data_IF_065417190613
#
_entry.id   IF_065417190613
#
_cell.length_a   1.000
_cell.length_b   1.000
_cell.length_c   1.000
_cell.angle_alpha   90.00
_cell.angle_beta   90.00
_cell.angle_gamma   90.00
#
_symmetry.space_group_name_H-M   'P 1'
#
loop_
_entity.id
_entity.type
_entity.pdbx_description
1 polymer ?
#
# COMPACT_ATOMS: atom_id res chain seq x y z
N UNK A 1 -13.67 -1.37 -17.46
CA UNK A 1 -12.18 -1.02 -16.47
C UNK A 1 -12.26 -2.49 -15.31
N UNK A 2 -11.08 -3.29 -15.59
CA UNK A 2 -10.57 -4.01 -14.75
C UNK A 2 -10.69 -3.87 -13.52
N UNK A 3 -11.09 -3.79 -12.55
CA UNK A 3 -11.63 -3.45 -11.06
C UNK A 3 -10.16 -3.93 -10.28
N UNK A 4 -9.45 -3.43 -9.67
CA UNK A 4 -8.49 -3.90 -8.90
C UNK A 4 -8.90 -4.93 -7.60
N UNK A 5 -8.18 -6.34 -7.71
CA UNK A 5 -8.90 -6.74 -6.80
C UNK A 5 -8.83 -6.21 -4.86
N UNK A 6 -9.45 -6.44 -4.32
CA UNK A 6 -9.86 -5.93 -2.92
C UNK A 6 -9.27 -6.96 -1.65
N UNK A 7 -8.91 -6.67 -0.85
CA UNK A 7 -8.27 -7.29 0.44
C UNK A 7 -9.71 -7.76 1.76
N UNK A 8 -10.09 -6.28 1.28
CA UNK A 8 -10.84 -5.87 2.53
C UNK A 8 -12.58 -6.22 1.56
N UNK A 9 -13.79 -6.81 2.56
CA UNK A 9 -14.33 -6.62 2.01
C UNK A 9 -15.55 -6.69 3.39
N UNK A 10 -15.33 -6.37 4.54
CA UNK A 10 -16.15 -6.62 5.76
C UNK A 10 -15.07 -5.62 6.78
N UNK A 11 -15.59 -5.50 7.71
CA UNK A 11 -14.83 -4.58 9.42
C UNK A 11 -14.27 -5.64 9.80
N UNK A 12 -14.23 -7.25 9.56
CA UNK A 12 -12.95 -8.23 9.91
C UNK A 12 -11.90 -8.18 9.52
N UNK A 13 -12.54 -8.08 8.20
CA UNK A 13 -10.80 -8.17 7.15
C UNK A 13 -9.94 -6.94 7.15
N UNK A 14 -10.58 -5.62 7.26
CA UNK A 14 -9.94 -4.30 7.97
C UNK A 14 -9.05 -3.98 9.23
N UNK A 15 -9.52 -5.02 10.50
CA UNK A 15 -9.00 -5.61 11.15
C UNK A 15 -7.94 -6.53 10.86
N UNK A 16 -8.02 -7.32 10.34
CA UNK A 16 -7.15 -8.51 10.06
C UNK A 16 -6.09 -7.73 9.26
N UNK A 17 -6.53 -6.90 8.10
CA UNK A 17 -5.27 -6.04 7.48
C UNK A 17 -4.09 -5.54 8.44
N UNK A 18 -5.09 -4.61 9.51
CA UNK A 18 -4.51 -3.92 10.27
C UNK A 18 -3.60 -4.97 11.18
N UNK A 19 -3.83 -6.13 12.10
CA UNK A 19 -2.91 -6.68 13.05
C UNK A 19 -1.97 -7.39 11.69
N UNK A 20 -2.34 -8.11 11.04
CA UNK A 20 -1.31 -7.87 9.32
C UNK A 20 -0.21 -7.18 9.58
N UNK A 21 -0.41 -5.90 9.31
CA UNK A 21 0.38 -4.44 9.52
C UNK A 21 1.32 -4.45 10.47
N UNK A 22 0.86 -4.51 11.61
CA UNK A 22 1.00 -4.80 12.90
C UNK A 22 1.93 -5.19 13.25
N UNK A 23 2.02 -6.82 13.00
CA UNK A 23 2.65 -7.57 12.76
C UNK A 23 4.14 -7.86 12.09
N UNK A 24 4.30 -6.81 11.43
CA UNK A 24 5.32 -6.48 10.90
C UNK A 24 5.27 -7.18 8.92
N UNK A 25 5.52 -6.48 8.08
CA UNK A 25 5.12 -6.52 7.09
C UNK A 25 6.57 -6.37 6.20
N UNK A 26 6.89 -7.46 5.41
CA UNK A 26 7.97 -6.83 4.35
C UNK A 26 8.04 -7.27 2.86
N UNK A 27 8.34 -6.24 1.87
CA UNK A 27 8.83 -6.32 0.32
C UNK A 27 10.04 -6.86 -0.34
N UNK A 28 10.22 -7.78 -0.86
CA UNK A 28 11.59 -8.51 -1.15
C UNK A 28 12.27 -7.11 -2.31
N UNK A 29 13.42 -7.91 -2.86
CA UNK A 29 13.97 -7.23 -3.51
C UNK A 29 13.05 -6.88 -5.23
N UNK A 30 12.06 -8.04 -5.32
CA UNK A 30 11.13 -7.62 -6.75
C UNK A 30 10.15 -7.43 -6.44
N UNK A 31 9.54 -7.09 -5.35
CA UNK A 31 8.41 -6.46 -4.73
C UNK A 31 7.36 -7.81 -4.22
N UNK A 32 7.83 -9.17 -4.02
CA UNK A 32 7.27 -9.90 -3.55
C UNK A 32 6.41 -9.53 -1.75
N UNK A 33 5.70 -10.10 -1.16
CA UNK A 33 5.24 -9.46 -0.12
C UNK A 33 5.07 -10.92 0.86
N UNK A 34 5.54 -10.22 2.05
CA UNK A 34 5.60 -11.33 3.28
C UNK A 34 5.18 -10.65 4.63
N UNK A 35 4.89 -11.63 5.59
CA UNK A 35 4.27 -11.22 6.48
C UNK A 35 5.09 -11.92 7.91
N UNK A 36 5.90 -11.13 8.78
CA UNK A 36 6.76 -11.79 9.85
C UNK A 36 6.08 -12.85 10.93
N UNK A 37 5.17 -12.29 10.60
CA UNK A 37 4.31 -13.40 11.97
C UNK A 37 3.92 -14.67 11.14
N UNK A 38 4.95 -15.83 11.62
CA UNK A 38 4.14 -17.23 10.50
C UNK A 38 2.50 -17.77 11.62
N UNK A 39 2.15 -17.08 12.31
CA UNK A 39 0.49 -17.88 12.49
C UNK A 39 -0.33 -17.07 11.40
N UNK A 40 0.11 -15.20 11.14
CA UNK A 40 -0.46 -14.43 10.13
C UNK A 40 -0.46 -14.68 9.09
N UNK A 41 0.82 -15.40 8.57
CA UNK A 41 1.27 -15.97 7.25
C UNK A 41 0.80 -16.84 6.49
N UNK A 42 0.46 -18.13 7.81
CA UNK A 42 -0.32 -19.55 7.49
C UNK A 42 -1.81 -18.88 6.86
N UNK A 43 -2.30 -17.88 7.27
CA UNK A 43 -3.67 -17.82 6.57
C UNK A 43 -3.78 -17.64 5.22
N UNK A 44 -4.90 -18.27 5.03
CA UNK A 44 -5.21 -18.50 3.35
C UNK A 44 -5.27 -16.89 3.32
N UNK A 45 -5.85 -15.96 3.75
CA UNK A 45 -6.38 -14.92 3.31
C UNK A 45 -5.51 -13.99 3.64
N UNK A 46 -3.99 -14.11 4.41
CA UNK A 46 -2.99 -13.64 4.19
C UNK A 46 -2.47 -13.69 2.72
N UNK A 47 -2.68 -14.94 2.40
CA UNK A 47 -1.87 -15.56 1.34
C UNK A 47 -2.46 -15.27 -0.36
N UNK A 48 -3.60 -14.90 0.26
CA UNK A 48 -4.31 -14.02 -0.86
C UNK A 48 -4.17 -12.89 -1.26
N UNK A 49 -3.70 -12.06 0.08
CA UNK A 49 -2.70 -10.44 0.24
C UNK A 49 -1.55 -10.62 -0.68
N UNK A 50 -1.00 -11.44 -0.58
CA UNK A 50 0.36 -11.77 -1.63
C UNK A 50 0.10 -11.35 -2.71
N UNK A 51 -0.71 -12.27 -3.04
CA UNK A 51 -1.00 -11.90 -4.75
C UNK A 51 -1.70 -10.81 -5.06
N UNK A 52 -2.65 -9.90 -4.12
CA UNK A 52 -3.52 -8.66 -4.03
C UNK A 52 -2.06 -7.81 -4.47
N UNK A 53 -1.22 -7.37 -3.44
CA UNK A 53 0.05 -7.00 -3.57
C UNK A 53 1.01 -7.08 -4.32
N UNK A 54 1.05 -8.34 -4.93
CA UNK A 54 2.03 -8.62 -6.41
C UNK A 54 0.85 -8.11 -7.68
N UNK A 55 -0.74 -8.11 -8.03
CA UNK A 55 -0.89 -6.99 -9.21
C UNK A 55 -1.71 -5.49 -8.81
N UNK A 56 -1.56 -5.21 -7.57
CA UNK A 56 -1.96 -3.79 -7.24
C UNK A 56 -0.82 -2.96 -6.87
N UNK A 57 0.62 -3.10 -6.48
CA UNK A 57 1.19 -2.09 -5.56
C UNK A 57 2.76 -1.64 -6.65
N UNK A 58 2.65 -0.82 -7.60
CA UNK A 58 3.04 -0.86 -8.04
C UNK A 58 5.33 -0.73 -7.80
N UNK A 59 5.86 -1.71 -8.72
CA UNK A 59 6.82 -1.79 -7.86
C UNK A 59 8.02 -1.23 -8.60
N UNK A 60 7.52 -0.10 -9.16
CA UNK A 60 8.68 1.04 -9.72
C UNK A 60 8.52 2.41 -9.57
N UNK A 61 9.43 3.12 -8.90
CA UNK A 61 9.44 4.71 -8.62
C UNK A 61 8.36 5.70 -9.63
N UNK A 62 8.83 5.44 -10.83
CA UNK A 62 7.92 5.92 -11.94
C UNK A 62 6.28 6.08 -11.22
N UNK A 63 6.19 4.30 -11.30
CA UNK A 63 4.60 4.23 -11.49
C UNK A 63 4.20 4.99 -10.03
N UNK A 64 4.68 4.28 -9.29
CA UNK A 64 4.66 5.25 -7.63
C UNK A 64 4.54 6.73 -7.88
N UNK A 65 5.24 6.95 -8.44
CA UNK A 65 4.91 8.57 -8.67
C UNK A 65 3.39 9.31 -9.66
N UNK A 66 3.32 8.13 -10.98
CA UNK A 66 2.62 8.18 -11.35
C UNK A 66 1.03 8.19 -10.42
N UNK A 67 0.86 6.71 -10.08
CA UNK A 67 0.13 6.91 -8.86
C UNK A 67 -0.45 8.16 -7.85
N UNK A 68 0.94 8.50 -7.12
CA UNK A 68 0.54 9.73 -6.89
C UNK A 68 -0.15 11.13 -7.35
N UNK A 69 0.54 11.43 -8.62
CA UNK A 69 -0.03 12.27 -9.56
C UNK A 69 -1.40 12.30 -9.78
N UNK A 70 -2.14 10.60 -10.30
CA UNK A 70 -3.06 10.49 -10.36
C UNK A 70 -4.18 10.37 -9.13
N UNK A 71 -3.86 10.63 -7.85
CA UNK A 71 -4.53 10.27 -6.67
C UNK A 71 -4.39 12.18 -6.32
N UNK A 72 -3.73 13.20 -6.44
CA UNK A 72 -3.25 14.87 -6.33
C UNK A 72 -4.17 15.13 -7.16
N UNK A 73 -5.25 14.29 -8.12
CA UNK A 73 -5.97 15.22 -9.17
C UNK A 73 -7.60 15.05 -9.07
N UNK A 74 -7.35 13.35 -7.64
CA UNK A 74 -8.60 13.10 -7.51
C UNK A 74 -9.84 13.74 -6.43
N UNK A 75 -10.92 13.95 -6.94
CA UNK A 75 -11.78 14.75 -5.83
C UNK A 75 -12.88 13.77 -5.30
N UNK A 76 -13.10 13.83 -3.96
CA UNK A 76 -14.00 13.19 -3.18
C UNK A 76 -13.38 12.03 -2.54
N UNK A 77 -13.95 10.92 -1.76
CA UNK A 77 -13.95 9.83 -1.27
C UNK A 77 -13.10 8.84 -1.98
N UNK A 78 -11.93 8.20 -1.61
CA UNK A 78 -11.06 6.87 -2.82
C UNK A 78 -12.30 6.00 -3.14
N UNK A 79 -12.20 4.90 -4.28
CA UNK A 79 -13.26 4.08 -3.81
C UNK A 79 -12.76 2.94 -3.23
N UNK A 80 -12.94 1.67 -2.83
CA UNK A 80 -12.06 0.88 -1.68
C UNK A 80 -10.95 0.38 -2.00
N UNK A 81 -11.11 -0.41 -3.70
CA UNK A 81 -9.63 -0.82 -4.54
C UNK A 81 -8.72 0.42 -4.36
N UNK A 82 -8.58 1.55 -4.37
CA UNK A 82 -7.59 2.65 -4.61
C UNK A 82 -7.05 2.97 -3.32
N UNK A 83 -8.24 2.97 -2.21
CA UNK A 83 -7.87 3.14 -0.68
C UNK A 83 -7.26 2.00 -0.45
N UNK A 84 -7.17 0.61 -0.76
CA UNK A 84 -6.54 -0.33 0.07
C UNK A 84 -5.33 -0.26 -1.06
N UNK A 85 -4.79 -0.24 -2.38
CA UNK A 85 -3.64 0.10 -3.39
C UNK A 85 -2.65 0.87 -2.48
N UNK A 86 -3.19 2.02 -2.35
CA UNK A 86 -2.20 3.55 -1.66
C UNK A 86 -1.86 3.30 -0.99
N UNK A 87 -2.60 2.65 0.71
CA UNK A 87 -2.31 2.14 1.51
C UNK A 87 -1.22 1.30 1.68
N UNK A 88 -1.11 0.01 0.85
CA UNK A 88 0.09 -1.03 0.52
C UNK A 88 1.07 -0.53 -0.30
N UNK A 89 0.83 0.98 -1.03
CA UNK A 89 1.72 1.24 -1.79
C UNK A 89 2.38 2.32 -1.01
N UNK A 90 1.70 2.76 0.23
CA UNK A 90 2.49 3.88 0.99
C UNK A 90 3.85 2.94 2.27
N UNK A 91 2.72 1.83 2.57
CA UNK A 91 4.20 1.16 3.45
C UNK A 91 5.47 0.31 2.55
N UNK A 92 4.89 -0.02 0.93
CA UNK A 92 6.23 -0.67 0.00
C UNK A 92 6.75 0.49 0.41
N UNK A 93 6.37 1.93 -0.45
CA UNK A 93 7.61 3.08 -0.37
C UNK A 93 8.30 3.68 1.27
N UNK A 94 7.74 3.47 2.23
CA UNK A 94 8.08 3.62 3.29
C UNK A 94 9.46 2.50 3.34
N UNK A 95 9.54 1.02 3.12
CA UNK A 95 10.33 0.01 3.21
C UNK A 95 11.34 0.57 2.30
N UNK A 96 11.03 0.98 1.15
CA UNK A 96 11.90 1.51 -0.16
C UNK A 96 12.93 2.63 0.53
N UNK A 97 12.50 3.64 0.94
CA UNK A 97 13.05 4.76 1.51
C UNK A 97 13.79 4.15 2.60
N UNK A 98 13.71 3.31 3.43
CA UNK A 98 14.69 2.74 4.85
C UNK A 98 15.52 2.08 3.99
N UNK A 99 15.44 1.49 3.13
CA UNK A 99 16.62 0.79 2.60
C UNK A 99 17.14 1.22 1.33
N UNK A 100 16.66 2.09 1.15
CA UNK A 100 17.83 2.83 0.13
C UNK A 100 18.93 3.42 0.32
N UNK A 101 20.25 3.10 -0.08
CA UNK A 101 21.38 3.04 -0.04
C UNK A 101 21.97 4.74 -0.70
N UNK A 102 21.24 5.27 -1.42
CA UNK A 102 21.44 6.27 -2.50
C UNK A 102 20.31 7.54 -1.86
N UNK A 103 21.09 8.57 -1.34
CA UNK A 103 20.46 9.92 -1.06
C UNK A 103 19.29 10.48 -2.03
N UNK A 104 19.26 10.45 -3.27
CA UNK A 104 18.71 10.58 -4.09
C UNK A 104 16.84 10.14 -4.59
N UNK A 105 17.30 8.39 -3.95
CA UNK A 105 16.20 7.71 -4.23
C UNK A 105 15.64 7.74 -2.91
N UNK A 106 16.07 8.02 -1.88
CA UNK A 106 15.36 8.17 -0.60
C UNK A 106 14.40 9.00 -0.43
N UNK A 107 14.99 10.12 -1.27
CA UNK A 107 14.11 11.40 -0.85
C UNK A 107 13.14 11.37 -1.86
N UNK A 108 13.28 10.67 -3.41
CA UNK A 108 12.18 10.52 -4.22
C UNK A 108 11.41 9.49 -3.59
N UNK A 109 11.73 8.64 -2.74
CA UNK A 109 10.65 7.98 -2.04
C UNK A 109 10.10 8.45 -0.59
N UNK A 110 10.66 9.29 0.13
CA UNK A 110 9.96 10.15 1.26
C UNK A 110 8.82 11.04 0.64
N UNK A 111 8.89 11.56 -0.86
CA UNK A 111 8.08 12.55 -1.20
C UNK A 111 6.99 11.50 -1.95
N UNK A 112 7.02 10.74 -2.41
CA UNK A 112 6.32 9.77 -2.72
C UNK A 112 5.51 9.21 -1.64
N UNK A 113 5.91 8.71 -0.18
CA UNK A 113 5.36 8.68 0.80
C UNK A 113 4.78 9.88 1.12
N UNK A 114 4.80 10.88 1.70
CA UNK A 114 4.17 11.95 1.99
C UNK A 114 3.21 12.08 0.77
N UNK A 115 3.15 12.19 -0.56
CA UNK A 115 1.78 11.96 -1.64
C UNK A 115 0.82 11.03 -1.09
N UNK A 116 1.19 10.28 -1.04
CA UNK A 116 0.27 8.36 -0.48
C UNK A 116 0.09 8.92 0.85
N UNK A 117 0.43 9.40 1.60
CA UNK A 117 -0.29 9.59 2.73
C UNK A 117 -1.23 10.49 3.30
N UNK A 118 -0.59 11.90 2.26
CA UNK A 118 -1.90 12.72 2.42
C UNK A 118 -2.98 12.66 1.65
N UNK A 119 -2.81 11.62 0.51
CA UNK A 119 -4.56 11.17 -0.09
C UNK A 119 -5.22 10.72 0.60
N UNK A 120 -4.69 9.84 1.85
CA UNK A 120 -5.14 8.83 2.62
C UNK A 120 -5.69 9.64 3.38
N UNK A 121 -5.18 10.46 3.86
CA UNK A 121 -5.51 11.41 5.37
C UNK A 121 -6.93 12.55 4.75
N UNK A 122 -6.48 12.85 3.86
CA UNK A 122 -7.72 13.54 2.92
C UNK A 122 -9.03 12.55 2.74
N UNK A 123 -8.84 11.58 2.60
CA UNK A 123 -9.50 10.47 2.57
C UNK A 123 -11.01 10.41 3.53
N UNK A 124 -10.14 9.88 4.48
CA UNK A 124 -10.29 10.07 5.99
C UNK A 124 -10.59 10.50 6.70
N UNK A 125 -10.61 12.24 6.19
CA UNK A 125 -11.33 13.48 6.99
C UNK A 125 -11.80 14.30 6.03
N UNK A 126 -11.86 14.04 5.20
CA UNK A 126 -13.31 14.61 3.84
C UNK A 126 -14.36 14.21 4.86
N UNK A 127 -15.30 15.31 5.63
CA UNK A 127 -17.08 15.50 6.16
C UNK A 127 -17.56 15.22 5.08
N UNK A 128 -18.54 14.84 4.46
CA UNK A 128 -19.77 14.91 3.65
C UNK A 128 -20.41 16.48 3.98
#
# INVERSE_FOLDING_TARGET
>A
MVENPTFCSSRSDARLLFEILMAGVHFGPTGAFSVADAELSSLRKTKHLDVICEETVPKTLPDVLRLVSGLSRQRGHLHQEDFERTLMTLVYAAQKMMNSAEEHQREAWARSFTGLFRALKTDLTLTD
#
